data_IF_877336903023
#
_entry.id   IF_877336903023
#
_cell.length_a   1.000
_cell.length_b   1.000
_cell.length_c   1.000
_cell.angle_alpha   90.00
_cell.angle_beta   90.00
_cell.angle_gamma   90.00
#
_symmetry.space_group_name_H-M   'P 1'
#
loop_
_entity.id
_entity.type
_entity.pdbx_description
1 polymer ?
#
# COMPACT_ATOMS: atom_id res chain seq x y z
N UNK A 1 3.01 -14.08 16.69
CA UNK A 1 2.49 -13.00 17.68
C UNK A 1 1.30 -13.70 18.72
N UNK A 2 0.25 -14.10 18.07
CA UNK A 2 -1.11 -14.56 18.92
C UNK A 2 -0.42 -15.29 19.76
N UNK A 3 0.34 -16.20 19.77
CA UNK A 3 0.48 -17.51 20.79
C UNK A 3 1.71 -16.91 21.83
N UNK A 4 1.94 -15.90 21.44
CA UNK A 4 3.10 -15.56 22.36
C UNK A 4 2.52 -14.56 23.18
N UNK A 5 2.15 -13.46 22.38
CA UNK A 5 0.88 -12.36 23.47
C UNK A 5 -0.12 -13.88 24.76
N UNK A 6 -0.83 -14.32 23.96
CA UNK A 6 -1.28 -15.48 24.65
C UNK A 6 -0.78 -15.90 26.52
N UNK A 7 1.05 -16.34 25.56
CA UNK A 7 1.76 -16.77 26.34
C UNK A 7 1.93 -15.23 27.84
N UNK A 8 2.49 -14.73 27.65
CA UNK A 8 2.41 -13.27 28.40
C UNK A 8 0.44 -13.23 29.21
N UNK A 9 -0.30 -13.20 28.66
CA UNK A 9 -1.50 -12.87 28.86
C UNK A 9 -2.22 -14.27 29.06
N UNK A 10 -2.02 -14.74 30.05
CA UNK A 10 -2.95 -16.08 29.93
C UNK A 10 -4.38 -16.39 30.15
N UNK A 11 -4.91 -14.92 30.42
CA UNK A 11 -6.42 -14.46 30.97
C UNK A 11 -6.70 -14.37 29.37
N UNK A 12 -6.08 -14.34 28.38
CA UNK A 12 -6.43 -13.72 26.88
C UNK A 12 -6.74 -14.44 26.40
N UNK A 13 -7.57 -15.10 25.34
CA UNK A 13 -7.81 -16.08 24.26
C UNK A 13 -7.66 -15.36 22.82
N UNK A 14 -6.75 -14.66 22.20
CA UNK A 14 -6.66 -14.05 20.91
C UNK A 14 -6.69 -15.39 19.60
N UNK A 15 -8.07 -14.77 19.03
CA UNK A 15 -8.15 -15.65 17.86
C UNK A 15 -8.17 -14.84 16.33
N UNK A 16 -7.12 -15.15 15.71
CA UNK A 16 -6.85 -14.87 14.49
C UNK A 16 -7.69 -15.21 13.06
N UNK A 17 -8.33 -14.66 12.86
CA UNK A 17 -9.43 -14.92 11.16
C UNK A 17 -8.84 -14.28 10.38
N UNK A 18 -7.99 -15.14 9.16
CA UNK A 18 -7.81 -14.59 8.12
C UNK A 18 -8.52 -14.90 7.09
N UNK A 19 -9.16 -13.18 6.15
CA UNK A 19 -10.24 -13.79 5.14
C UNK A 19 -9.65 -13.07 3.81
N UNK A 20 -9.79 -13.54 2.53
CA UNK A 20 -9.91 -12.82 1.43
C UNK A 20 -10.43 -11.85 1.38
N UNK A 21 -9.46 -10.78 0.60
CA UNK A 21 -9.78 -9.18 0.64
C UNK A 21 -11.43 -8.70 -0.14
N UNK A 22 -11.25 -9.47 -0.89
CA UNK A 22 -12.34 -9.57 -2.17
C UNK A 22 -14.00 -9.74 -1.16
N UNK A 23 -13.77 -10.54 -0.21
CA UNK A 23 -14.67 -11.26 0.64
C UNK A 23 -14.59 -10.53 2.19
N UNK A 24 -13.95 -10.18 2.55
CA UNK A 24 -13.88 -9.34 3.73
C UNK A 24 -15.10 -8.64 3.89
N UNK A 25 -15.91 -7.38 3.64
CA UNK A 25 -16.51 -6.79 3.82
C UNK A 25 -18.04 -6.95 3.81
N UNK A 26 -17.99 -8.09 3.07
CA UNK A 26 -19.73 -8.99 3.36
C UNK A 26 -19.11 -9.93 4.52
N UNK A 27 -18.43 -10.95 4.80
CA UNK A 27 -18.39 -11.60 6.24
C UNK A 27 -18.38 -10.15 6.80
N UNK A 28 -17.25 -9.48 7.23
CA UNK A 28 -17.50 -8.09 8.58
C UNK A 28 -18.88 -7.44 8.72
N UNK A 29 -20.18 -7.30 7.32
CA UNK A 29 -21.13 -6.57 7.37
C UNK A 29 -21.96 -8.38 7.95
N UNK A 30 -21.85 -9.34 7.65
CA UNK A 30 -22.74 -10.59 7.83
C UNK A 30 -22.26 -10.54 9.64
N UNK A 31 -20.99 -10.68 10.09
CA UNK A 31 -20.77 -10.98 11.39
C UNK A 31 -21.29 -9.66 12.42
N UNK A 32 -21.37 -8.76 12.19
CA UNK A 32 -22.24 -7.67 12.73
C UNK A 32 -23.82 -7.82 12.83
N UNK A 33 -24.05 -8.18 11.53
CA UNK A 33 -25.48 -8.57 11.66
C UNK A 33 -25.67 -10.01 12.36
N UNK A 34 -25.12 -10.92 12.57
CA UNK A 34 -25.24 -12.13 13.67
C UNK A 34 -24.86 -12.15 14.91
N UNK A 35 -24.35 -10.56 15.37
CA UNK A 35 -23.66 -10.40 16.77
C UNK A 35 -22.37 -11.33 16.88
N UNK A 36 -21.72 -11.57 15.98
CA UNK A 36 -20.11 -12.29 15.90
C UNK A 36 -18.94 -11.78 15.15
N UNK A 37 -19.63 -10.01 15.99
CA UNK A 37 -19.04 -8.91 15.13
C UNK A 37 -17.21 -9.42 16.13
N UNK A 38 -16.48 -9.18 15.28
CA UNK A 38 -14.49 -9.33 15.81
C UNK A 38 -14.33 -7.89 17.16
N UNK A 39 -13.66 -8.14 18.11
CA UNK A 39 -13.02 -7.29 18.80
C UNK A 39 -12.32 -6.13 18.40
N UNK A 40 -11.45 -6.69 17.38
CA UNK A 40 -10.51 -5.67 16.56
C UNK A 40 -10.90 -6.48 14.81
N UNK A 41 -10.59 -5.01 13.87
CA UNK A 41 -10.85 -5.12 12.53
C UNK A 41 -10.08 -4.27 11.66
N UNK A 42 -10.17 -4.85 10.62
CA UNK A 42 -9.38 -3.92 9.50
C UNK A 42 -10.26 -3.07 8.95
N UNK A 43 -9.93 -1.59 8.71
CA UNK A 43 -10.48 -0.46 8.37
C UNK A 43 -9.64 0.35 7.28
N UNK A 44 -10.25 0.47 6.29
CA UNK A 44 -9.31 1.18 5.09
C UNK A 44 -8.89 2.77 5.24
N UNK A 45 -10.00 3.30 6.22
CA UNK A 45 -10.35 4.34 6.05
C UNK A 45 -11.03 5.44 5.56
N UNK A 46 -11.50 6.79 5.54
CA UNK A 46 -12.23 7.79 4.68
C UNK A 46 -13.43 7.28 4.31
N UNK A 47 -14.33 6.28 3.43
CA UNK A 47 -15.60 5.93 3.19
C UNK A 47 -15.30 4.48 3.58
N UNK A 48 -14.51 3.59 4.39
CA UNK A 48 -15.13 2.63 4.99
C UNK A 48 -14.66 3.27 6.91
N UNK A 49 -14.29 3.92 7.42
CA UNK A 49 -13.93 4.90 8.53
C UNK A 49 -15.79 5.02 8.26
N UNK A 50 -16.36 6.43 7.22
CA UNK A 50 -17.65 6.80 7.38
C UNK A 50 -18.89 5.96 7.86
N UNK A 51 -18.49 4.61 6.62
CA UNK A 51 -19.24 3.74 6.43
C UNK A 51 -19.76 2.56 8.31
N UNK A 52 -18.16 2.71 9.18
CA UNK A 52 -18.71 1.96 10.30
C UNK A 52 -18.15 2.68 11.51
N UNK A 53 -18.13 4.33 11.33
CA UNK A 53 -17.86 5.28 12.38
C UNK A 53 -18.63 4.67 13.85
N UNK A 54 -20.01 4.70 13.64
CA UNK A 54 -20.83 4.55 15.00
C UNK A 54 -20.59 3.12 15.09
N UNK A 55 -19.84 2.13 14.52
CA UNK A 55 -19.33 0.77 15.46
C UNK A 55 -18.07 1.21 15.70
N UNK A 56 -17.39 2.39 15.97
CA UNK A 56 -15.80 2.42 16.35
C UNK A 56 -15.96 2.70 17.74
N UNK A 57 -15.12 2.09 18.43
CA UNK A 57 -14.48 2.44 19.79
C UNK A 57 -13.73 3.88 19.78
N UNK A 58 -13.66 4.79 20.22
CA UNK A 58 -12.73 5.88 20.59
C UNK A 58 -11.70 6.15 20.65
N UNK A 59 -10.26 5.96 20.37
CA UNK A 59 -8.95 5.38 20.72
C UNK A 59 -8.00 7.13 20.99
N UNK A 60 -8.70 7.70 21.08
CA UNK A 60 -8.19 9.10 21.31
C UNK A 60 -7.17 9.12 22.21
N UNK A 61 -7.36 8.56 23.57
CA UNK A 61 -6.82 8.59 25.46
C UNK A 61 -5.80 7.12 24.79
N UNK A 62 -5.73 6.32 23.39
CA UNK A 62 -4.53 5.07 24.03
C UNK A 62 -2.59 5.99 23.68
N UNK A 63 -2.12 5.82 24.32
CA UNK A 63 -0.47 6.07 24.34
C UNK A 63 0.12 6.45 22.96
N UNK A 64 0.40 5.74 21.96
CA UNK A 64 0.53 5.59 20.96
C UNK A 64 -0.31 6.94 19.55
N UNK A 65 -1.28 7.08 20.10
CA UNK A 65 -2.04 8.32 19.24
C UNK A 65 -1.18 9.43 19.09
N UNK A 66 -0.25 9.77 19.89
CA UNK A 66 0.65 10.88 20.07
C UNK A 66 1.60 10.77 18.90
N UNK A 67 1.92 9.40 18.84
CA UNK A 67 3.13 9.10 17.72
C UNK A 67 2.61 8.91 16.23
N UNK A 68 1.26 9.31 16.26
CA UNK A 68 1.03 8.95 14.92
C UNK A 68 1.67 10.44 14.08
N UNK A 69 1.89 9.59 12.45
CA UNK A 69 2.50 10.73 11.75
C UNK A 69 1.09 11.35 10.89
N UNK A 70 1.05 12.66 10.93
CA UNK A 70 -0.15 13.96 10.91
C UNK A 70 -1.11 13.38 9.79
N UNK A 71 -0.43 12.73 8.80
CA UNK A 71 -1.51 12.48 7.44
C UNK A 71 -1.78 11.18 7.63
N UNK A 72 -1.66 10.34 8.73
CA UNK A 72 -2.22 9.48 9.25
C UNK A 72 -3.65 9.41 9.80
N UNK A 73 -3.84 10.50 10.00
CA UNK A 73 -5.13 10.66 11.27
C UNK A 73 -6.23 11.15 10.27
N UNK A 74 -5.84 11.57 9.41
CA UNK A 74 -7.19 12.26 8.16
C UNK A 74 -7.78 11.45 7.55
N UNK A 75 -7.68 9.97 7.35
CA UNK A 75 -8.63 8.41 7.25
C UNK A 75 -9.65 8.30 8.35
N UNK A 76 -9.20 8.22 9.27
CA UNK A 76 -9.51 7.49 11.05
C UNK A 76 -10.38 8.93 11.75
N UNK A 77 -10.15 9.82 11.33
CA UNK A 77 -10.52 11.19 12.32
C UNK A 77 -12.10 10.87 12.00
N UNK A 78 -12.68 11.82 13.09
CA UNK A 78 -13.58 12.19 12.81
C UNK A 78 -13.77 13.93 12.86
N UNK A 79 -14.83 14.77 12.89
CA UNK A 79 -15.02 16.31 12.70
C UNK A 79 -14.64 16.91 13.86
N UNK A 80 -14.43 16.23 15.23
CA UNK A 80 -14.25 16.39 16.42
C UNK A 80 -12.63 16.02 16.64
N UNK A 81 -11.66 15.96 16.03
CA UNK A 81 -10.89 15.10 15.61
C UNK A 81 -10.35 13.76 16.62
N UNK A 82 -11.51 13.27 17.60
CA UNK A 82 -11.10 11.90 17.60
C UNK A 82 -10.66 10.98 16.60
N UNK A 83 -10.02 10.36 17.45
CA UNK A 83 -9.19 8.85 16.54
C UNK A 83 -9.89 7.88 17.07
N UNK A 84 -10.32 6.99 15.74
CA UNK A 84 -10.95 5.68 15.61
C UNK A 84 -10.07 4.16 15.06
N UNK A 85 -8.43 4.78 15.16
CA UNK A 85 -7.59 3.50 14.44
C UNK A 85 -6.43 3.59 14.68
N UNK A 86 -5.54 2.76 15.14
CA UNK A 86 -4.28 2.63 14.59
C UNK A 86 -3.56 1.95 13.00
N UNK A 87 -2.87 3.12 12.69
CA UNK A 87 -2.26 2.82 11.55
C UNK A 87 -1.11 1.94 11.81
N UNK A 88 -1.63 1.07 11.11
CA UNK A 88 -0.97 -0.23 11.05
C UNK A 88 0.38 -0.40 10.26
N UNK A 89 -0.09 -0.21 8.56
CA UNK A 89 0.86 -0.04 7.85
C UNK A 89 0.77 0.86 6.85
N UNK A 90 2.00 1.52 6.53
CA UNK A 90 1.84 2.10 5.52
C UNK A 90 2.45 1.83 3.84
N UNK A 91 1.99 1.71 2.85
CA UNK A 91 2.14 1.22 1.61
C UNK A 91 2.67 2.83 0.88
N UNK A 92 3.78 2.58 0.13
CA UNK A 92 4.37 3.53 -0.88
C UNK A 92 4.32 2.69 -2.11
N UNK A 93 4.13 3.38 -3.31
CA UNK A 93 4.25 2.19 -4.65
C UNK A 93 5.04 3.33 -5.38
N UNK A 94 5.58 2.56 -6.40
CA UNK A 94 6.55 3.51 -7.61
C UNK A 94 6.76 2.33 -8.81
N UNK A 95 7.56 2.44 -9.36
CA UNK A 95 8.42 1.54 -10.29
C UNK A 95 9.63 0.98 -9.57
N UNK A 96 9.42 -0.05 -9.44
CA UNK A 96 10.63 -1.04 -9.29
C UNK A 96 11.07 -1.37 -10.53
N UNK A 97 12.65 -0.99 -10.57
CA UNK A 97 13.40 -2.02 -11.25
C UNK A 97 14.39 -2.65 -10.68
N UNK A 98 14.95 -4.12 -11.89
CA UNK A 98 16.30 -4.01 -11.49
C UNK A 98 17.24 -4.01 -11.60
N UNK A 99 18.10 -3.74 -10.86
CA UNK A 99 19.59 -2.65 -10.66
C UNK A 99 20.58 -3.30 -11.75
N UNK A 100 20.89 -4.91 -11.61
CA UNK A 100 21.77 -5.37 -13.23
C UNK A 100 21.34 -5.48 -14.35
N UNK A 101 19.81 -5.93 -14.36
CA UNK A 101 19.23 -5.55 -15.60
C UNK A 101 19.29 -4.29 -16.35
N UNK A 102 19.64 -3.15 -15.34
CA UNK A 102 19.64 -1.66 -16.10
C UNK A 102 20.97 -1.90 -16.22
N UNK A 103 21.82 -2.09 -15.65
CA UNK A 103 23.41 -2.06 -15.58
C UNK A 103 23.60 -3.02 -16.76
N UNK A 104 22.75 -4.22 -17.01
CA UNK A 104 23.74 -5.15 -18.26
C UNK A 104 22.87 -3.94 -19.50
N UNK A 105 21.97 -2.82 -19.30
CA UNK A 105 21.09 -2.35 -20.61
C UNK A 105 22.22 -1.35 -20.79
N UNK A 106 22.87 -0.58 -19.96
CA UNK A 106 23.95 0.40 -19.90
C UNK A 106 23.26 1.47 -19.52
N UNK A 107 22.01 1.44 -18.55
CA UNK A 107 21.02 2.19 -18.61
C UNK A 107 21.77 2.98 -16.90
N UNK A 108 22.38 4.08 -17.01
CA UNK A 108 22.93 4.91 -15.76
C UNK A 108 21.78 6.08 -15.14
N UNK A 109 21.02 6.39 -15.72
CA UNK A 109 20.00 7.46 -15.23
C UNK A 109 19.09 7.36 -14.92
N UNK A 110 17.77 7.11 -13.92
CA UNK A 110 16.62 6.62 -13.91
C UNK A 110 15.60 8.01 -14.81
N UNK A 111 14.53 7.27 -15.33
CA UNK A 111 13.63 8.11 -15.66
C UNK A 111 12.82 8.83 -14.93
N UNK A 112 12.70 10.00 -14.92
CA UNK A 112 12.10 11.02 -14.67
C UNK A 112 10.40 11.49 -15.27
N UNK A 113 10.54 11.21 -16.51
CA UNK A 113 9.84 12.15 -18.04
C UNK A 113 8.90 10.33 -18.75
N UNK A 114 7.77 10.68 -19.01
CA UNK A 114 7.17 10.12 -19.64
C UNK A 114 8.27 9.53 -21.22
N UNK A 115 8.63 10.64 -21.45
CA UNK A 115 9.65 10.03 -23.14
C UNK A 115 10.91 9.23 -22.88
N UNK A 116 11.43 10.06 -21.28
CA UNK A 116 12.42 8.81 -20.50
C UNK A 116 12.13 7.34 -20.41
N UNK A 117 10.53 7.20 -19.57
CA UNK A 117 10.18 6.26 -19.38
C UNK A 117 10.49 5.11 -20.82
N UNK A 118 9.82 5.55 -21.99
CA UNK A 118 9.77 5.02 -23.02
C UNK A 118 11.63 4.97 -24.02
N UNK A 119 12.03 5.75 -23.38
CA UNK A 119 13.94 5.52 -23.89
C UNK A 119 14.51 4.19 -23.35
N UNK A 120 14.14 4.10 -21.83
CA UNK A 120 14.30 3.41 -21.06
C UNK A 120 14.33 1.86 -21.43
N UNK A 121 12.83 2.04 -21.89
CA UNK A 121 12.36 0.46 -22.18
C UNK A 121 12.59 -0.10 -23.30
N UNK A 122 12.85 1.04 -24.70
CA UNK A 122 13.33 0.77 -25.83
C UNK A 122 14.59 0.32 -25.81
N UNK A 123 16.00 0.95 -25.06
CA UNK A 123 17.20 0.23 -24.61
C UNK A 123 17.07 -0.97 -23.93
N UNK A 124 16.55 -1.25 -22.97
CA UNK A 124 16.05 -2.40 -22.59
C UNK A 124 15.80 -3.92 -23.51
N UNK A 125 14.76 -3.85 -24.41
CA UNK A 125 14.61 -4.32 -25.28
C UNK A 125 15.55 -4.86 -26.71
N UNK A 126 16.31 -3.30 -26.94
CA UNK A 126 17.64 -3.32 -27.99
C UNK A 126 18.47 -4.48 -27.24
N UNK A 127 18.35 -4.59 -25.64
CA UNK A 127 19.26 -5.40 -25.31
C UNK A 127 19.10 -6.54 -25.03
N UNK A 128 17.58 -6.86 -25.51
CA UNK A 128 17.24 -8.66 -25.45
C UNK A 128 16.83 -8.38 -24.03
N UNK A 129 16.41 -7.62 -23.18
CA UNK A 129 15.51 -7.83 -21.92
C UNK A 129 14.12 -7.35 -21.91
N UNK A 130 13.29 -8.01 -21.96
CA UNK A 130 11.98 -7.80 -21.42
C UNK A 130 11.81 -6.31 -20.41
N UNK A 131 11.22 -5.39 -21.33
CA UNK A 131 11.61 -3.82 -20.35
C UNK A 131 10.34 -4.05 -19.20
N UNK A 132 8.82 -4.40 -19.31
CA UNK A 132 7.85 -4.12 -18.36
C UNK A 132 7.38 -5.41 -18.10
N UNK A 133 6.90 -5.83 -16.74
CA UNK A 133 5.84 -6.65 -16.15
C UNK A 133 5.09 -6.44 -15.20
N UNK A 134 4.04 -6.37 -15.98
CA UNK A 134 2.58 -6.08 -14.71
C UNK A 134 1.02 -7.02 -14.99
N UNK A 135 0.57 -6.72 -13.97
CA UNK A 135 -0.71 -7.67 -13.91
C UNK A 135 -1.91 -6.58 -14.11
N UNK A 136 -2.32 -6.15 -15.53
CA UNK A 136 -3.11 -4.63 -15.85
C UNK A 136 -4.55 -5.12 -15.61
N UNK A 137 -4.72 -6.00 -15.70
CA UNK A 137 -6.21 -7.28 -15.25
C UNK A 137 -6.52 -7.21 -14.08
N UNK A 138 -5.48 -6.75 -12.87
CA UNK A 138 -5.49 -7.38 -11.16
C UNK A 138 -6.22 -5.69 -10.91
N UNK A 139 -7.21 -5.58 -10.29
CA UNK A 139 -7.80 -4.53 -9.83
C UNK A 139 -6.64 -3.58 -8.38
N UNK A 140 -6.48 -4.35 -8.79
CA UNK A 140 -4.45 -3.93 -7.56
C UNK A 140 -3.62 -3.18 -8.20
N UNK A 141 -3.88 -4.16 -9.18
CA UNK A 141 -2.44 -2.73 -10.27
C UNK A 141 -2.99 -1.78 -10.97
N UNK A 142 -3.98 -1.78 -11.46
CA UNK A 142 -5.35 -0.63 -12.41
C UNK A 142 -5.16 -0.02 -11.53
N UNK A 143 -6.87 0.17 -10.16
CA UNK A 143 -7.01 0.47 -8.86
C UNK A 143 -6.12 1.44 -8.18
N UNK A 144 -5.51 0.27 -7.93
CA UNK A 144 -4.72 1.08 -6.41
C UNK A 144 -3.58 1.79 -6.76
N UNK A 145 -2.67 0.95 -7.83
CA UNK A 145 -1.20 1.61 -8.16
C UNK A 145 -1.55 2.27 -9.39
N UNK A 146 -2.24 2.10 -10.39
CA UNK A 146 -2.53 3.14 -11.29
C UNK A 146 -3.32 4.24 -11.28
N UNK A 147 -4.90 3.72 -11.09
CA UNK A 147 -5.40 5.06 -11.15
C UNK A 147 -5.37 6.20 -10.04
N UNK A 148 -4.81 5.72 -8.75
CA UNK A 148 -4.47 6.26 -7.61
C UNK A 148 -3.00 7.22 -7.97
N UNK A 149 -2.60 6.88 -8.85
CA UNK A 149 -1.37 8.16 -9.51
C UNK A 149 -2.03 9.39 -9.87
N UNK A 150 -3.22 9.10 -10.95
CA UNK A 150 -3.62 10.64 -11.35
C UNK A 150 -4.68 10.96 -10.31
N UNK A 151 -5.42 10.22 -9.20
CA UNK A 151 -6.06 10.96 -8.34
C UNK A 151 -5.39 11.84 -7.86
N UNK A 152 -4.36 11.37 -7.18
CA UNK A 152 -3.18 11.46 -6.07
C UNK A 152 -2.41 13.36 -6.95
N UNK A 153 -2.57 13.28 -8.28
CA UNK A 153 -1.62 14.22 -8.85
C UNK A 153 -3.15 15.58 -9.53
N UNK A 154 -4.26 15.55 -8.87
CA UNK A 154 -4.82 16.11 -9.05
C UNK A 154 -5.26 17.43 -7.87
N UNK A 155 -5.26 19.09 -8.22
CA UNK A 155 -5.10 20.24 -7.70
C UNK A 155 -5.32 20.19 -6.01
N UNK A 156 -6.37 19.28 -6.19
CA UNK A 156 -7.85 19.23 -5.14
C UNK A 156 -8.18 18.28 -5.61
N UNK A 157 -7.68 17.03 -4.68
CA UNK A 157 -8.19 15.70 -4.91
C UNK A 157 -9.95 15.36 -3.87
N UNK A 158 -9.97 15.99 -3.05
CA UNK A 158 -11.18 16.27 -2.30
C UNK A 158 -12.12 16.33 -3.08
N UNK A 159 -11.82 18.08 -3.83
CA UNK A 159 -13.08 18.69 -4.52
C UNK A 159 -12.85 17.94 -5.89
N UNK A 160 -12.01 17.21 -7.01
CA UNK A 160 -12.15 16.14 -7.37
C UNK A 160 -13.08 14.94 -7.00
N UNK A 161 -12.79 14.51 -6.11
CA UNK A 161 -13.91 13.29 -5.80
C UNK A 161 -15.02 13.70 -5.71
N UNK A 162 -15.45 14.53 -5.03
CA UNK A 162 -16.94 15.06 -5.00
C UNK A 162 -17.30 15.49 -6.36
N UNK A 163 -16.67 16.09 -6.97
CA UNK A 163 -16.90 16.78 -8.36
C UNK A 163 -17.20 15.83 -9.73
N UNK A 164 -16.77 14.28 -9.48
CA UNK A 164 -16.52 12.67 -10.30
C UNK A 164 -17.70 12.35 -9.44
N UNK A 165 -18.23 12.48 -7.92
CA UNK A 165 -19.63 11.98 -7.50
C UNK A 165 -20.70 12.77 -8.18
N UNK A 166 -20.39 13.82 -7.85
CA UNK A 166 -21.53 15.01 -8.29
C UNK A 166 -21.79 14.83 -9.96
N UNK A 167 -21.38 14.05 -10.64
CA UNK A 167 -21.41 13.83 -12.22
C UNK A 167 -20.66 15.49 -12.57
N UNK A 168 -20.09 16.43 -11.94
CA UNK A 168 -19.63 17.73 -12.63
C UNK A 168 -18.23 17.51 -12.72
N UNK A 169 -17.53 16.40 -12.83
CA UNK A 169 -16.62 15.74 -13.68
C UNK A 169 -16.81 14.95 -14.28
N UNK A 170 -15.80 14.47 -15.07
CA UNK A 170 -15.33 13.15 -15.69
C UNK A 170 -14.14 13.06 -16.20
N UNK A 171 -13.77 11.48 -16.18
CA UNK A 171 -12.22 10.78 -16.72
C UNK A 171 -11.91 11.42 -17.93
N UNK A 172 -12.77 11.39 -19.22
CA UNK A 172 -12.72 11.81 -20.54
C UNK A 172 -12.23 13.19 -21.03
N UNK A 173 -12.46 14.11 -19.83
CA UNK A 173 -12.08 15.51 -19.74
C UNK A 173 -11.00 15.65 -19.08
N UNK A 174 -11.12 15.11 -18.15
CA UNK A 174 -9.75 15.08 -17.39
C UNK A 174 -7.90 15.49 -17.60
N UNK A 175 -7.36 16.16 -17.43
CA UNK A 175 -6.02 16.01 -18.15
C UNK A 175 -5.19 15.51 -17.97
N UNK A 176 -5.15 15.45 -16.22
CA UNK A 176 -4.28 14.50 -15.21
C UNK A 176 -4.81 12.80 -15.59
N UNK A 177 -5.89 12.31 -16.05
CA UNK A 177 -6.56 11.26 -16.34
C UNK A 177 -5.82 10.66 -17.84
N UNK A 178 -5.99 11.72 -18.56
CA UNK A 178 -5.64 11.48 -19.79
C UNK A 178 -3.87 11.62 -19.82
N UNK A 179 -3.05 12.28 -18.99
CA UNK A 179 -1.91 11.67 -19.27
C UNK A 179 -1.47 10.19 -18.39
N UNK A 180 -2.50 9.68 -17.40
CA UNK A 180 -2.09 8.56 -16.80
C UNK A 180 -2.67 7.70 -17.82
N UNK A 181 -3.46 7.65 -18.89
CA UNK A 181 -4.08 7.04 -19.95
C UNK A 181 -2.52 6.95 -21.06
N UNK A 182 -1.79 7.92 -21.33
CA UNK A 182 -0.85 7.96 -21.66
C UNK A 182 0.35 7.06 -21.23
N UNK A 183 0.70 6.98 -19.69
CA UNK A 183 1.03 6.08 -19.12
C UNK A 183 0.41 4.66 -19.31
N UNK A 184 0.08 4.15 -19.21
CA UNK A 184 -0.92 3.22 -19.61
C UNK A 184 -1.02 2.10 -20.62
N UNK A 185 -1.02 3.11 -22.08
CA UNK A 185 -0.54 3.06 -23.59
C UNK A 185 0.50 2.81 -23.72
N UNK A 186 1.97 3.53 -22.85
CA UNK A 186 3.44 3.22 -23.05
C UNK A 186 3.26 1.85 -22.34
N UNK A 187 3.08 1.47 -21.21
CA UNK A 187 3.25 0.10 -20.02
C UNK A 187 2.57 -0.79 -21.18
N UNK A 188 1.47 -0.70 -21.34
CA UNK A 188 0.78 -1.72 -22.65
C UNK A 188 1.62 -1.81 -23.99
N UNK A 189 2.23 -0.92 -24.83
CA UNK A 189 3.74 -0.90 -25.48
C UNK A 189 4.80 -2.10 -25.17
N UNK A 190 5.20 -1.89 -23.65
CA UNK A 190 6.70 -2.30 -23.16
C UNK A 190 6.63 -3.60 -22.55
N UNK A 191 4.79 -4.20 -22.12
CA UNK A 191 4.84 -5.09 -21.33
C UNK A 191 5.29 -6.41 -21.99
N UNK A 192 6.17 -7.55 -20.89
CA UNK A 192 6.46 -8.45 -20.95
C UNK A 192 5.18 -9.71 -20.71
N UNK A 193 5.26 -10.28 -21.86
CA UNK A 193 3.71 -11.58 -21.56
C UNK A 193 2.38 -10.67 -21.47
N UNK A 194 1.33 -11.26 -21.34
CA UNK A 194 -0.43 -10.65 -21.74
C UNK A 194 -0.62 -10.38 -20.02
N UNK A 195 -0.49 -8.76 -20.14
CA UNK A 195 -0.87 -7.87 -18.95
C UNK A 195 -2.46 -8.10 -17.85
N UNK A 196 -3.16 -8.41 -18.85
CA UNK A 196 -4.68 -8.98 -18.96
C UNK A 196 -4.90 -10.24 -18.00
N UNK A 197 -4.02 -11.11 -18.52
CA UNK A 197 -4.02 -12.69 -17.68
C UNK A 197 -3.08 -13.36 -16.71
N UNK A 198 -1.43 -12.17 -16.75
CA UNK A 198 -0.63 -12.50 -15.69
C UNK A 198 -1.65 -11.62 -13.94
N UNK A 199 -0.90 -12.49 -13.09
CA UNK A 199 -1.67 -12.29 -11.75
C UNK A 199 -0.67 -11.89 -11.58
N UNK A 200 -0.95 -10.46 -10.44
CA UNK A 200 0.22 -10.01 -9.09
C UNK A 200 1.16 -11.05 -8.70
N UNK A 201 0.39 -12.08 -8.41
CA UNK A 201 1.67 -13.22 -8.05
C UNK A 201 2.66 -13.48 -8.61
N UNK A 202 2.53 -13.51 -9.87
CA UNK A 202 2.78 -13.66 -11.44
C UNK A 202 4.17 -13.07 -11.86
N UNK A 203 3.63 -11.94 -11.65
CA UNK A 203 4.65 -10.39 -11.97
C UNK A 203 5.69 -10.64 -10.82
N UNK A 204 4.79 -10.86 -9.73
CA UNK A 204 5.94 -10.59 -8.37
C UNK A 204 7.16 -11.86 -8.65
N UNK A 205 6.72 -12.84 -9.09
CA UNK A 205 6.91 -13.97 -9.53
C UNK A 205 8.54 -13.84 -10.41
N UNK A 206 8.21 -13.11 -11.37
CA UNK A 206 9.04 -13.13 -12.73
C UNK A 206 9.85 -11.53 -12.18
N UNK A 207 9.49 -11.04 -11.79
CA UNK A 207 10.30 -9.83 -11.21
C UNK A 207 11.76 -10.36 -10.42
N UNK A 208 11.10 -11.62 -9.61
CA UNK A 208 12.09 -11.47 -8.69
C UNK A 208 13.03 -13.23 -9.37
N UNK A 209 12.29 -13.39 -10.27
CA UNK A 209 13.22 -14.08 -11.46
C UNK A 209 13.97 -13.74 -12.27
N UNK A 210 14.09 -12.30 -12.67
CA UNK A 210 14.80 -11.11 -13.20
C UNK A 210 14.06 -11.65 -15.23
N UNK A 211 13.10 -11.70 -15.43
CA UNK A 211 12.58 -12.12 -16.32
C UNK A 211 12.03 -10.98 -16.79
N UNK A 212 11.60 -9.73 -16.18
CA UNK A 212 11.72 -8.60 -16.85
C UNK A 212 12.44 -7.23 -16.12
N UNK A 213 12.44 -6.42 -16.29
CA UNK A 213 13.76 -4.82 -16.02
C UNK A 213 12.75 -4.43 -14.89
N UNK A 214 11.80 -3.97 -15.05
CA UNK A 214 10.49 -3.04 -14.70
C UNK A 214 9.35 -3.35 -13.91
N UNK A 215 8.81 -3.30 -12.80
CA UNK A 215 7.25 -3.55 -12.88
C UNK A 215 6.76 -2.15 -11.63
N UNK A 216 5.32 -2.40 -11.71
CA UNK A 216 5.06 -1.16 -10.50
C UNK A 216 4.61 -2.01 -9.32
N UNK A 217 4.75 -2.02 -8.48
CA UNK A 217 4.45 -2.76 -6.98
C UNK A 217 4.38 -1.83 -5.67
N UNK A 218 4.44 -1.88 -4.56
CA UNK A 218 4.28 -1.31 -3.38
C UNK A 218 5.42 -1.88 -2.63
N UNK A 219 5.81 -1.17 -1.85
CA UNK A 219 7.04 -1.82 -0.83
C UNK A 219 6.75 -2.85 -0.08
N UNK A 220 5.70 -3.85 0.11
CA UNK A 220 5.40 -4.72 0.52
C UNK A 220 5.84 -6.25 -0.64
N UNK A 221 6.13 -5.74 -1.99
CA UNK A 221 6.90 -6.24 -2.87
C UNK A 221 7.79 -6.95 -2.02
N UNK A 222 9.02 -6.38 -1.19
CA UNK A 222 10.26 -7.04 -1.14
C UNK A 222 10.67 -7.61 -0.44
N UNK A 223 9.49 -8.18 0.38
CA UNK A 223 9.34 -9.38 1.52
C UNK A 223 9.39 -10.48 0.48
N UNK A 224 8.51 -10.52 -1.10
CA UNK A 224 8.32 -11.74 -1.79
C UNK A 224 9.69 -11.81 -2.43
N UNK A 225 9.75 -10.70 -3.05
CA UNK A 225 11.05 -10.98 -3.80
C UNK A 225 12.13 -11.44 -2.92
N UNK A 226 12.65 -11.44 -1.90
CA UNK A 226 13.28 -11.26 -1.03
C UNK A 226 13.08 -12.94 -0.82
N UNK A 227 12.10 -13.62 -0.36
CA UNK A 227 11.50 -14.94 -0.63
C UNK A 227 11.82 -15.61 -1.87
N UNK A 228 11.38 -15.04 -3.17
CA UNK A 228 12.14 -15.88 -4.40
C UNK A 228 13.53 -15.42 -4.58
N UNK A 229 14.16 -14.62 -4.58
CA UNK A 229 15.63 -14.54 -4.97
C UNK A 229 15.97 -13.58 -3.65
N UNK A 230 16.80 -14.10 -2.70
CA UNK A 230 17.66 -13.19 -1.86
C UNK A 230 18.81 -12.56 -2.41
N UNK A 231 19.63 -12.94 -3.65
CA UNK A 231 20.03 -11.85 -4.63
C UNK A 231 19.68 -11.16 -5.19
N UNK A 232 18.66 -10.81 -5.20
CA UNK A 232 17.96 -9.73 -5.99
C UNK A 232 18.02 -7.97 -5.61
N UNK A 233 18.85 -7.61 -6.64
CA UNK A 233 18.59 -5.87 -6.20
C UNK A 233 17.91 -5.26 -7.05
N UNK A 234 17.62 -4.40 -6.48
CA UNK A 234 15.90 -3.40 -6.84
C UNK A 234 16.14 -1.62 -6.17
N UNK A 235 15.90 -1.08 -7.02
CA UNK A 235 15.61 0.16 -7.03
C UNK A 235 14.40 0.61 -7.45
N UNK A 236 13.96 1.63 -7.22
CA UNK A 236 12.62 2.19 -7.40
C UNK A 236 12.91 3.84 -7.75
N UNK A 237 12.27 4.22 -8.33
CA UNK A 237 12.04 5.66 -9.41
C UNK A 237 10.63 5.92 -9.34
N UNK A 238 10.11 7.47 -9.50
CA UNK A 238 8.92 7.66 -9.36
C UNK A 238 8.19 7.56 -11.17
N UNK A 239 6.66 7.52 -10.89
CA UNK A 239 6.14 6.93 -11.31
C UNK A 239 5.90 8.44 -12.53
N UNK A 240 6.60 8.62 -13.67
CA UNK A 240 5.91 9.68 -14.37
C UNK A 240 4.76 9.68 -15.64
N UNK A 241 3.68 10.38 -15.27
CA UNK A 241 2.74 10.40 -16.56
C UNK A 241 2.57 11.66 -17.34
N UNK A 242 3.60 11.88 -17.16
CA UNK A 242 3.89 13.41 -18.60
C UNK A 242 5.18 14.07 -18.42
N UNK A 243 5.48 14.76 -19.17
CA UNK A 243 7.20 15.10 -19.18
C UNK A 243 7.37 16.71 -18.80
N UNK A 244 7.25 16.52 -17.48
CA UNK A 244 7.14 17.26 -16.79
C UNK A 244 8.39 16.57 -15.06
N UNK A 245 9.46 16.76 -15.42
CA UNK A 245 10.01 15.66 -14.15
C UNK A 245 9.71 16.42 -12.78
N UNK A 246 9.58 17.72 -12.85
CA UNK A 246 9.35 18.04 -11.44
C UNK A 246 8.40 18.12 -11.08
N UNK A 247 6.97 17.93 -11.66
CA UNK A 247 5.78 17.28 -11.50
C UNK A 247 5.47 15.50 -10.65
N UNK A 248 6.32 15.02 -11.66
CA UNK A 248 6.50 13.65 -11.33
C UNK A 248 7.46 13.08 -10.09
N UNK A 249 8.19 14.04 -9.63
CA UNK A 249 9.12 13.42 -8.54
C UNK A 249 8.20 13.92 -7.10
N UNK A 250 7.24 12.28 -7.08
CA UNK A 250 6.54 12.44 -5.95
C UNK A 250 6.35 11.42 -5.73
N UNK A 251 6.29 10.21 -4.46
CA UNK A 251 6.36 9.38 -3.81
C UNK A 251 4.82 9.31 -3.02
N UNK A 252 4.42 8.24 -4.03
CA UNK A 252 2.54 7.53 -3.18
C UNK A 252 2.61 6.67 -2.21
N UNK A 253 2.13 7.59 -1.27
CA UNK A 253 2.06 6.92 0.08
C UNK A 253 0.79 6.99 0.89
N UNK A 254 0.38 5.86 1.74
CA UNK A 254 -0.70 6.24 2.37
C UNK A 254 -0.70 5.02 3.69
N UNK A 255 -1.87 5.17 4.03
CA UNK A 255 -2.08 4.08 5.12
C UNK A 255 -2.73 3.33 4.48
N UNK A 256 -2.40 1.89 4.11
CA UNK A 256 -2.95 0.93 3.57
C UNK A 256 -3.91 0.09 4.72
N UNK A 257 -3.98 -0.16 6.43
CA UNK A 257 -4.93 -0.15 6.92
C UNK A 257 -4.68 0.28 8.24
N UNK A 258 -5.91 0.24 9.15
CA UNK A 258 -6.01 0.81 10.35
C UNK A 258 -6.61 -0.65 11.24
N UNK A 259 -6.30 -0.89 12.18
CA UNK A 259 -7.17 -1.75 13.39
C UNK A 259 -7.83 -0.90 13.80
N UNK A 260 -8.80 -0.91 14.12
CA UNK A 260 -10.24 -0.52 14.65
C UNK A 260 -10.46 -1.20 15.75
N UNK A 261 -11.19 -0.76 17.27
CA UNK A 261 -12.15 -1.76 17.82
C UNK A 261 -13.38 -1.61 18.03
N UNK A 262 -14.20 -2.72 17.82
CA UNK A 262 -15.75 -2.75 18.20
C UNK A 262 -16.18 -2.05 19.17
N UNK A 263 -16.89 -1.01 19.36
CA UNK A 263 -17.33 0.07 20.28
C UNK A 263 -18.66 -1.29 21.69
N UNK A 264 -19.31 -2.27 20.63
CA UNK A 264 -19.86 -3.21 20.80
C UNK A 264 -19.22 -4.77 21.37
N UNK A 265 -18.08 -4.32 21.89
CA UNK A 265 -16.72 -5.37 22.36
C UNK A 265 -17.39 -5.59 24.21
N UNK A 266 -17.36 -6.97 24.25
CA UNK A 266 -17.13 -6.59 25.97
C UNK A 266 -15.42 -6.64 26.22
N UNK A 267 -14.73 -7.15 25.06
CA UNK A 267 -13.09 -7.24 25.09
C UNK A 267 -12.75 -6.12 25.03
N UNK A 268 -13.29 -4.69 24.93
CA UNK A 268 -12.92 -3.52 24.28
C UNK A 268 -11.20 -3.37 24.76
N UNK A 269 -11.27 -3.20 26.36
CA UNK A 269 -9.83 -3.00 27.21
C UNK A 269 -8.67 -3.58 26.59
N UNK A 270 -9.17 -5.17 26.75
CA UNK A 270 -8.01 -6.35 26.39
C UNK A 270 -7.50 -5.92 24.76
N UNK A 271 -8.98 -5.67 24.28
CA UNK A 271 -7.97 -4.84 22.74
C UNK A 271 -7.54 -3.77 22.55
N UNK A 272 -7.75 -2.73 23.43
CA UNK A 272 -6.60 -1.58 23.29
C UNK A 272 -5.37 -2.07 23.76
N UNK A 273 -5.52 -2.53 25.32
CA UNK A 273 -4.17 -3.09 25.64
C UNK A 273 -3.16 -4.50 24.39
N UNK A 274 -3.83 -4.81 23.63
CA UNK A 274 -3.09 -5.41 22.95
C UNK A 274 -2.59 -4.48 21.87
N UNK A 275 -3.49 -3.67 21.48
CA UNK A 275 -2.88 -2.78 20.27
C UNK A 275 -1.52 -1.44 21.27
N UNK A 276 -1.71 -1.60 22.45
CA UNK A 276 -0.61 -0.09 23.18
C UNK A 276 0.78 -2.17 23.04
N UNK A 277 0.19 -2.63 23.34
CA UNK A 277 1.67 -3.91 23.26
C UNK A 277 2.13 -4.20 21.77
N UNK A 278 1.30 -4.30 20.86
CA UNK A 278 1.68 -4.14 20.02
C UNK A 278 2.36 -2.78 19.43
N UNK A 279 2.25 -1.64 20.08
CA UNK A 279 3.15 -0.65 19.46
C UNK A 279 4.34 -0.09 20.10
N UNK A 280 3.78 -0.23 21.85
CA UNK A 280 4.87 -0.08 22.55
C UNK A 280 6.10 -0.77 23.48
N UNK A 281 5.86 -2.00 22.93
CA UNK A 281 6.94 -3.27 23.56
C UNK A 281 8.14 -3.72 22.32
N UNK A 282 8.92 -3.88 22.66
CA UNK A 282 10.33 -4.26 21.36
C UNK A 282 9.53 -5.84 20.94
N UNK A 283 8.96 -6.04 21.84
CA UNK A 283 8.26 -7.46 21.16
C UNK A 283 7.56 -7.53 20.15
N UNK A 284 6.36 -6.49 20.25
CA UNK A 284 5.40 -5.82 19.43
C UNK A 284 6.09 -5.46 17.80
N UNK A 285 6.94 -4.29 18.45
CA UNK A 285 7.43 -3.77 17.15
C UNK A 285 8.64 -4.99 16.39
N UNK A 286 8.71 -5.71 17.23
CA UNK A 286 9.75 -6.90 16.01
C UNK A 286 8.70 -7.40 15.44
N UNK A 287 7.54 -8.17 15.65
CA UNK A 287 6.64 -8.47 14.91
C UNK A 287 5.80 -7.49 13.69
N UNK A 288 5.94 -6.55 13.77
CA UNK A 288 5.41 -5.24 12.69
C UNK A 288 6.62 -5.26 11.80
N UNK A 289 7.85 -4.74 12.60
CA UNK A 289 8.82 -4.22 11.67
C UNK A 289 9.75 -5.59 10.83
N UNK A 290 10.14 -6.61 12.00
CA UNK A 290 11.18 -7.66 10.99
C UNK A 290 10.20 -8.93 10.37
N UNK A 291 9.10 -8.91 10.95
CA UNK A 291 8.36 -10.37 10.64
C UNK A 291 7.70 -9.85 9.76
N UNK A 292 6.51 -8.83 10.16
CA UNK A 292 5.65 -8.24 8.65
C UNK A 292 5.78 -8.20 7.50
N UNK A 293 7.59 -7.17 7.73
CA UNK A 293 7.82 -6.01 7.07
C UNK A 293 7.14 -4.57 6.54
N UNK A 294 6.47 -4.06 7.94
CA UNK A 294 5.42 -3.63 7.88
C UNK A 294 6.32 -1.97 7.93
N UNK A 295 6.05 -0.50 7.53
CA UNK A 295 5.88 0.62 8.01
C UNK A 295 5.17 1.07 8.89
N UNK A 296 5.49 1.76 10.07
CA UNK A 296 4.48 1.76 10.64
C UNK A 296 4.12 3.22 10.55
N UNK A 297 2.38 3.80 11.12
CA UNK A 297 1.79 4.90 10.69
C UNK A 297 2.69 5.73 11.96
N UNK A 298 3.27 4.96 13.08
CA UNK A 298 4.13 5.74 14.17
C UNK A 298 5.30 5.84 14.52
N UNK A 299 5.69 7.58 14.36
CA UNK A 299 7.04 7.94 13.89
C UNK A 299 7.79 7.47 15.08
N UNK A 300 7.46 6.75 16.20
CA UNK A 300 8.14 6.10 17.05
C UNK A 300 8.94 4.92 17.09
N UNK A 301 8.11 4.05 15.65
CA UNK A 301 9.02 2.69 15.30
C UNK A 301 9.64 2.68 14.50
N UNK A 302 11.09 3.01 14.07
CA UNK A 302 11.92 2.83 13.01
C UNK A 302 11.55 1.45 12.23
N UNK A 303 11.77 1.91 10.91
CA UNK A 303 11.98 0.89 9.82
C UNK A 303 13.22 0.84 9.10
N UNK A 304 13.93 0.25 9.56
CA UNK A 304 15.51 -0.07 9.10
C UNK A 304 15.12 -1.07 7.57
N UNK A 305 16.12 -0.39 7.11
CA UNK A 305 15.99 -0.69 4.85
C UNK A 305 16.25 -2.51 5.04
N UNK A 306 17.13 -2.60 5.92
CA UNK A 306 17.47 -4.35 5.69
C UNK A 306 16.27 -4.94 6.49
N UNK A 307 14.72 -4.85 6.81
CA UNK A 307 13.37 -5.42 7.15
C UNK A 307 12.16 -4.91 5.99
N UNK A 308 12.61 -3.96 5.68
CA UNK A 308 11.09 -2.91 5.07
C UNK A 308 11.40 -3.33 3.85
N UNK A 309 12.87 -3.06 3.29
CA UNK A 309 13.41 -2.99 1.67
C UNK A 309 13.85 -1.01 1.42
N UNK A 310 14.16 -1.09 0.56
CA UNK A 310 14.86 0.07 -0.05
C UNK A 310 13.56 1.35 -0.37
N UNK A 311 12.68 1.00 -1.03
CA UNK A 311 10.94 2.10 -0.88
C UNK A 311 10.97 2.55 0.50
N UNK A 312 10.55 1.79 1.38
CA UNK A 312 10.76 1.80 2.84
C UNK A 312 11.49 2.58 3.28
N UNK A 313 12.31 2.71 3.20
CA UNK A 313 14.09 3.51 4.04
C UNK A 313 14.06 4.56 3.29
N UNK A 314 13.25 5.30 2.02
CA UNK A 314 13.79 6.48 1.32
C UNK A 314 13.32 7.18 1.98
#
# INVERSE_FOLDING_TARGET
>A
LADEYMQLHPEINLVVESVDSTDYNTLLKTKFASGEAPDIFNNRGYTEFELWQSKLEDLSDQPWVSNMAEFTKEGISDADGKIYGLPLYLEGYQFCYNVKLFEKAGITELPRTLDELEAVCTQLEDAGIPAIINSLGSWYNMGVFGANVAVAHQPDVKAFIENVTNGTENFETNEVFNEWVDLVDLMLRHTYKDPLTTSFSDQISRMANEEAAITLCNNGAWLSFMQINPDIEVGYFSIPINNDADYNDVLFAGVSTYWVVNNESESKQEAKEFLDWLTSSERGQYYLVQEFGFVSGLTSIPAPEEYVGPLSAA
#
